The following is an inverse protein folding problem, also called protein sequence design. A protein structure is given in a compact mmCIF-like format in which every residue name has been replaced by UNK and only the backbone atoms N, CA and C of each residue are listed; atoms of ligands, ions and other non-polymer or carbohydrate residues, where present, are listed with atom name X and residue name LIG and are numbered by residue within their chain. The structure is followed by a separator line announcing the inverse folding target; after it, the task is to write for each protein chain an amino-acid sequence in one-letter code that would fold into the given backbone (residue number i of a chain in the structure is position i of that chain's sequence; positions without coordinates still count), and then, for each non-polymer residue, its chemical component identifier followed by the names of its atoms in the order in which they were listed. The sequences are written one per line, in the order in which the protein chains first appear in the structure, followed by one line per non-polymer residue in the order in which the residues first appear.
data_IF_114393652137
#
_entry.id   IF_114393652137
#
_cell.length_a   1.000
_cell.length_b   1.000
_cell.length_c   1.000
_cell.angle_alpha   90.00
_cell.angle_beta   90.00
_cell.angle_gamma   90.00
#
_symmetry.space_group_name_H-M   'P 1'
#
loop_
_entity.id
_entity.type
_entity.pdbx_description
1 polymer ?
#
# COMPACT_ATOMS: atom_id res chain seq x y z
N UNK A 1 7.58 -28.00 -1.57
CA UNK A 1 7.35 -26.78 -2.22
C UNK A 1 8.23 -25.30 -2.08
N UNK A 2 8.54 -24.72 -3.60
CA UNK A 2 9.77 -23.88 -3.81
C UNK A 2 9.62 -22.78 -2.41
N UNK A 3 11.03 -22.51 -1.97
CA UNK A 3 10.41 -21.34 -0.98
C UNK A 3 10.77 -20.46 -1.54
N UNK A 4 9.58 -19.39 -1.38
CA UNK A 4 9.12 -18.25 -2.01
C UNK A 4 10.36 -17.67 -1.15
N UNK A 5 11.22 -17.32 -2.20
CA UNK A 5 12.15 -15.86 -2.03
C UNK A 5 11.87 -14.87 -1.38
N UNK A 6 11.50 -14.39 -0.45
CA UNK A 6 11.15 -13.11 0.74
C UNK A 6 12.16 -11.84 0.18
N UNK A 7 11.67 -10.94 -0.17
CA UNK A 7 12.65 -9.45 -0.67
C UNK A 7 11.87 -8.64 0.27
N UNK A 8 12.81 -7.60 0.86
CA UNK A 8 12.92 -7.16 1.69
C UNK A 8 12.50 -5.41 0.95
N UNK A 9 11.73 -4.82 1.43
CA UNK A 9 11.02 -3.29 0.83
C UNK A 9 11.43 -2.22 1.81
N UNK A 10 12.16 -1.55 1.77
CA UNK A 10 12.53 -0.01 2.41
C UNK A 10 11.91 0.87 1.29
N UNK A 11 10.62 1.78 2.29
CA UNK A 11 10.09 2.82 1.95
C UNK A 11 10.05 3.91 2.75
N UNK A 12 10.33 5.10 2.26
CA UNK A 12 9.86 6.28 2.71
C UNK A 12 8.37 6.67 3.02
N UNK A 13 8.02 7.13 3.87
CA UNK A 13 6.85 7.89 3.93
C UNK A 13 6.53 8.74 4.90
N UNK A 14 5.53 9.71 4.16
CA UNK A 14 4.82 10.62 5.43
C UNK A 14 4.80 10.60 6.78
N UNK A 15 4.02 11.27 7.76
CA UNK A 15 3.54 11.07 8.83
C UNK A 15 2.16 10.71 8.49
N UNK A 16 1.56 11.38 7.86
CA UNK A 16 0.21 11.24 6.89
C UNK A 16 -0.41 10.06 6.69
N UNK A 17 1.17 9.38 5.62
CA UNK A 17 0.65 8.08 5.27
C UNK A 17 0.67 7.04 6.36
N UNK A 18 1.77 6.69 7.62
CA UNK A 18 1.76 6.10 8.55
C UNK A 18 0.59 6.01 9.36
N UNK A 19 -0.05 7.11 9.30
CA UNK A 19 -1.34 7.45 10.63
C UNK A 19 -2.46 6.95 8.95
N UNK A 20 -2.39 6.91 8.19
CA UNK A 20 -3.39 6.03 7.12
C UNK A 20 -3.42 4.66 7.21
N UNK A 21 -1.79 4.36 7.20
CA UNK A 21 -1.57 2.41 7.37
C UNK A 21 -1.83 2.20 8.45
N UNK A 22 -1.43 2.58 9.55
CA UNK A 22 -2.44 2.74 11.22
C UNK A 22 -3.96 2.37 11.23
N UNK A 23 -4.89 3.41 10.57
CA UNK A 23 -5.95 3.82 10.69
C UNK A 23 -6.73 2.14 9.76
N UNK A 24 -6.16 2.23 8.67
CA UNK A 24 -6.77 0.95 7.32
C UNK A 24 -6.56 -0.48 8.07
N UNK A 25 -4.77 -0.33 8.73
CA UNK A 25 -5.07 -1.51 9.18
C UNK A 25 -5.73 -2.04 10.57
N UNK A 26 -6.52 -1.47 11.34
CA UNK A 26 -7.25 -1.10 12.47
C UNK A 26 -8.55 -1.50 11.87
N UNK A 27 -9.01 -0.64 11.05
CA UNK A 27 -10.44 -1.00 10.15
C UNK A 27 -10.70 -2.20 9.64
N UNK A 28 -9.25 -3.00 9.34
CA UNK A 28 -9.37 -3.73 8.24
C UNK A 28 -8.94 -5.27 9.45
N UNK A 29 -9.02 -5.13 10.43
CA UNK A 29 -8.82 -5.76 11.46
C UNK A 29 -10.15 -6.13 12.23
N UNK A 30 -10.40 -7.75 12.61
CA UNK A 30 -11.45 -8.02 13.31
C UNK A 30 -11.21 -9.05 14.81
N UNK A 31 -12.23 -9.33 15.79
CA UNK A 31 -11.97 -9.52 16.78
C UNK A 31 -11.22 -11.20 16.52
N UNK A 32 -11.50 -11.90 15.27
CA UNK A 32 -11.19 -13.10 15.22
C UNK A 32 -9.68 -13.03 14.05
N UNK A 33 -9.22 -11.98 13.31
CA UNK A 33 -7.65 -11.60 13.06
C UNK A 33 -7.18 -10.47 13.18
N UNK A 34 -6.37 -9.75 13.48
CA UNK A 34 -5.65 -8.63 13.70
C UNK A 34 -4.62 -8.57 12.40
N UNK A 35 -4.27 -7.18 11.43
CA UNK A 35 -3.84 -7.01 10.63
C UNK A 35 -3.06 -6.08 10.46
N UNK A 36 -1.90 -6.11 10.11
CA UNK A 36 -0.69 -5.38 10.27
C UNK A 36 -0.53 -4.31 9.24
N UNK A 37 0.50 -3.06 9.01
CA UNK A 37 1.08 -2.20 7.82
C UNK A 37 1.13 -2.87 7.06
N UNK A 38 2.18 -4.09 7.06
CA UNK A 38 2.79 -4.55 6.33
C UNK A 38 1.86 -5.83 5.66
N UNK A 39 0.80 -6.08 6.28
CA UNK A 39 -0.57 -6.68 5.46
C UNK A 39 -1.07 -5.94 4.19
N UNK A 40 -1.66 -4.45 5.33
CA UNK A 40 -2.18 -3.76 4.33
C UNK A 40 -1.70 -2.63 3.16
N UNK A 41 0.18 -2.82 3.32
CA UNK A 41 0.62 -2.74 2.28
C UNK A 41 0.86 -3.67 1.00
N UNK A 42 1.15 -5.09 1.61
CA UNK A 42 0.97 -6.34 0.67
C UNK A 42 -0.38 -6.34 -0.18
N UNK A 43 -1.73 -6.09 0.67
CA UNK A 43 -2.55 -5.87 0.25
C UNK A 43 -3.04 -4.98 -1.06
N UNK A 44 -2.70 -3.61 -0.80
CA UNK A 44 -2.61 -2.37 -1.81
C UNK A 44 -1.55 -2.59 -2.70
N UNK A 45 -0.43 -3.20 -2.82
CA UNK A 45 -0.17 -3.12 -4.15
C UNK A 45 -0.30 -4.81 -5.01
N UNK A 46 -1.54 -5.55 -4.26
CA UNK A 46 -1.98 -6.47 -5.15
C UNK A 46 -3.25 -5.34 -5.62
N UNK A 47 -4.13 -5.09 -4.71
CA UNK A 47 -5.53 -4.36 -5.74
C UNK A 47 -4.97 -3.21 -6.75
N UNK A 48 -4.10 -2.75 -6.28
CA UNK A 48 -3.04 -1.55 -7.46
C UNK A 48 -2.96 -2.05 -8.62
N UNK A 49 -2.22 -3.63 -8.64
CA UNK A 49 -1.78 -4.44 -10.06
C UNK A 49 -3.00 -5.35 -10.07
N UNK A 50 -3.94 -5.32 -9.99
CA UNK A 50 -4.99 -5.83 -10.32
C UNK A 50 -5.77 -4.84 -11.29
N UNK A 51 -6.19 -3.57 -10.14
CA UNK A 51 -6.88 -2.02 -11.36
C UNK A 51 -6.37 -1.65 -12.48
N UNK A 52 -4.82 -1.87 -12.53
CA UNK A 52 -4.04 -1.70 -13.42
C UNK A 52 -4.19 -2.38 -14.74
N UNK A 53 -4.37 -3.81 -14.44
CA UNK A 53 -4.58 -4.83 -15.16
C UNK A 53 -6.09 -4.89 -15.71
N UNK A 54 -6.92 -4.80 -15.12
CA UNK A 54 -8.57 -4.45 -15.42
C UNK A 54 -8.53 -3.08 -16.42
N UNK A 55 -7.69 -2.11 -16.80
CA UNK A 55 -7.90 -1.20 -17.73
C UNK A 55 -7.92 0.33 -16.58
N UNK A 56 -7.40 0.03 -15.60
CA UNK A 56 -7.84 1.68 -15.24
C UNK A 56 -6.92 2.26 -15.29
N UNK A 57 -7.21 3.85 -15.51
CA UNK A 57 -6.25 5.19 -16.63
C UNK A 57 -5.14 5.15 -15.79
N UNK A 58 -4.27 4.49 -16.11
CA UNK A 58 -2.61 4.11 -15.10
C UNK A 58 -1.62 6.44 -14.72
N UNK A 59 -2.75 6.98 -15.59
CA UNK A 59 -2.47 8.51 -15.85
C UNK A 59 -3.34 9.33 -14.34
N UNK A 60 -4.24 8.39 -13.75
CA UNK A 60 -4.78 8.65 -12.69
C UNK A 60 -3.63 8.29 -11.39
N UNK A 61 -3.19 6.74 -11.34
CA UNK A 61 -2.54 6.60 -10.29
C UNK A 61 -1.28 7.96 -10.70
N UNK A 62 -0.48 7.95 -11.87
CA UNK A 62 0.45 9.11 -11.69
C UNK A 62 0.40 10.40 -11.46
N UNK A 63 -0.88 10.71 -11.94
CA UNK A 63 -1.55 12.35 -11.04
C UNK A 63 -1.48 12.02 -9.29
N UNK A 64 -1.82 10.97 -9.33
CA UNK A 64 -1.89 11.12 -7.68
C UNK A 64 -0.53 11.00 -7.14
N UNK A 65 0.22 10.33 -7.88
CA UNK A 65 1.80 10.23 -7.27
C UNK A 65 2.49 11.53 -7.34
N UNK A 66 2.43 12.09 -8.39
CA UNK A 66 2.92 13.42 -9.32
C UNK A 66 2.04 14.90 -7.92
N UNK A 67 0.78 14.61 -7.34
CA UNK A 67 0.28 15.69 -6.32
C UNK A 67 1.02 15.20 -5.05
N UNK A 68 1.42 13.91 -4.66
CA UNK A 68 1.91 13.85 -3.21
C UNK A 68 3.36 14.04 -3.26
N UNK A 69 3.89 13.88 -4.71
CA UNK A 69 5.31 13.87 -4.33
C UNK A 69 6.10 15.54 -4.32
N UNK A 70 5.26 16.64 -3.51
CA UNK A 70 5.15 17.89 -3.25
C UNK A 70 6.04 18.43 -1.65
N UNK A 71 6.55 17.23 -0.85
CA UNK A 71 6.54 17.19 0.03
C UNK A 71 7.87 16.65 1.26
N UNK A 72 8.60 16.32 0.34
CA UNK A 72 10.29 16.31 0.81
C UNK A 72 10.90 17.43 0.75
N UNK A 73 10.38 18.80 0.94
CA UNK A 73 11.45 19.60 1.82
C UNK A 73 11.56 19.84 3.47
#
# INVERSE_FOLDING_TARGET
MPKKERKRLQVVISEEQDALLTKTAYELSSPERLISKSEVVRLAIEKIAKELGDGEPIDEYRALLDANDLRDD
#
